data_IF_666404385304
#
_entry.id   IF_666404385304
#
_cell.length_a   1.000
_cell.length_b   1.000
_cell.length_c   1.000
_cell.angle_alpha   90.00
_cell.angle_beta   90.00
_cell.angle_gamma   90.00
#
_symmetry.space_group_name_H-M   'P 1'
#
loop_
_entity.id
_entity.type
_entity.pdbx_description
1 polymer ?
#
# COMPACT_ATOMS: atom_id res chain seq x y z
N UNK A 1 -28.93 13.35 31.69
CA UNK A 1 -27.47 14.17 31.47
C UNK A 1 -26.50 13.40 31.02
N UNK A 2 -25.92 13.31 29.83
CA UNK A 2 -25.19 12.11 28.95
C UNK A 2 -23.86 12.87 29.44
N UNK A 3 -22.79 12.24 30.15
CA UNK A 3 -21.56 12.58 30.54
C UNK A 3 -21.17 12.25 28.61
N UNK A 4 -20.60 13.28 28.63
CA UNK A 4 -19.36 12.81 27.61
C UNK A 4 -17.92 13.34 28.16
N UNK A 5 -16.77 12.77 27.41
CA UNK A 5 -15.65 13.10 27.73
C UNK A 5 -14.71 14.34 26.63
N UNK A 6 -13.92 15.26 27.88
CA UNK A 6 -13.84 16.21 27.07
C UNK A 6 -12.46 15.69 25.87
N UNK A 7 -12.21 16.69 24.99
CA UNK A 7 -10.91 16.43 24.03
C UNK A 7 -9.72 15.69 24.83
N UNK A 8 -9.55 16.60 26.16
CA UNK A 8 -8.49 16.34 27.00
C UNK A 8 -8.55 14.77 27.72
N UNK A 9 -9.88 14.96 27.96
CA UNK A 9 -9.88 13.40 28.45
C UNK A 9 -9.82 12.23 27.25
N UNK A 10 -10.16 12.17 26.15
CA UNK A 10 -10.37 11.29 25.06
C UNK A 10 -8.60 10.81 25.00
N UNK A 11 -7.69 11.97 24.65
CA UNK A 11 -6.05 12.69 24.36
C UNK A 11 -5.62 11.33 25.74
N UNK A 12 -6.17 11.81 27.23
CA UNK A 12 -5.84 11.03 27.94
C UNK A 12 -5.84 9.69 28.03
N UNK A 13 -7.41 9.30 28.14
CA UNK A 13 -7.50 7.45 27.77
C UNK A 13 -7.22 6.80 27.03
N UNK A 14 -6.55 7.27 25.46
CA UNK A 14 -6.00 7.12 24.53
C UNK A 14 -4.68 6.73 24.81
N UNK A 15 -3.62 6.93 25.67
CA UNK A 15 -2.26 7.32 26.13
C UNK A 15 -2.61 6.27 27.14
N UNK A 16 -3.33 6.33 28.34
CA UNK A 16 -3.61 5.76 29.16
C UNK A 16 -4.07 3.75 28.43
N UNK A 17 -4.93 3.82 27.85
CA UNK A 17 -4.95 2.60 27.33
C UNK A 17 -3.48 2.25 26.98
N UNK A 18 -2.92 2.88 25.58
CA UNK A 18 -1.78 1.99 25.17
C UNK A 18 -0.18 1.85 26.19
N UNK A 19 0.04 2.70 27.45
CA UNK A 19 0.96 2.57 28.83
C UNK A 19 0.27 0.91 28.93
N UNK A 20 -0.97 1.19 29.05
CA UNK A 20 -1.52 0.07 29.77
C UNK A 20 -1.37 -1.58 29.06
N UNK A 21 -1.54 -1.01 27.98
CA UNK A 21 -1.16 -2.47 26.32
C UNK A 21 0.22 -2.60 26.24
N UNK A 22 1.45 -1.70 26.63
CA UNK A 22 2.21 -1.90 26.56
C UNK A 22 3.38 -3.18 27.86
N UNK A 23 2.50 -2.33 29.44
CA UNK A 23 2.76 -3.32 30.28
C UNK A 23 2.00 -4.37 30.29
N UNK A 24 1.31 -4.83 29.65
CA UNK A 24 0.77 -6.19 29.23
C UNK A 24 1.04 -7.04 28.42
N UNK A 25 1.86 -6.40 27.81
CA UNK A 25 3.00 -7.05 26.77
C UNK A 25 4.42 -7.20 27.46
N UNK A 26 4.92 -6.90 27.89
CA UNK A 26 6.06 -6.88 28.84
C UNK A 26 5.61 -8.00 29.97
N UNK A 27 4.28 -8.49 30.53
CA UNK A 27 4.29 -9.23 31.31
C UNK A 27 4.26 -10.46 30.62
N UNK A 28 3.51 -10.23 29.37
CA UNK A 28 3.23 -11.62 28.47
C UNK A 28 4.66 -12.06 28.37
N UNK A 29 5.80 -11.48 27.57
CA UNK A 29 7.06 -11.28 27.06
C UNK A 29 7.86 -12.24 28.28
N UNK A 30 7.80 -11.67 29.58
CA UNK A 30 8.32 -12.47 31.03
C UNK A 30 7.69 -13.69 31.40
N UNK A 31 6.85 -14.00 31.02
CA UNK A 31 5.99 -15.00 31.17
C UNK A 31 6.23 -15.78 30.25
N UNK A 32 6.42 -17.62 30.78
CA UNK A 32 6.91 -18.76 29.66
C UNK A 32 5.54 -19.48 29.92
N UNK A 33 4.58 -18.93 29.11
CA UNK A 33 3.31 -19.66 28.78
C UNK A 33 3.19 -18.98 27.08
N UNK A 34 2.43 -20.03 26.14
CA UNK A 34 2.30 -19.60 24.71
C UNK A 34 1.32 -18.36 24.88
N UNK A 35 1.97 -17.31 24.12
CA UNK A 35 1.58 -15.62 24.50
C UNK A 35 0.21 -15.43 23.75
N UNK A 36 -0.85 -15.08 23.69
CA UNK A 36 -1.94 -15.21 22.53
C UNK A 36 -2.37 -14.04 22.95
N UNK A 37 -2.49 -13.43 21.19
CA UNK A 37 -2.02 -12.29 20.88
C UNK A 37 -3.29 -11.19 21.37
N UNK A 38 -3.70 -10.34 21.84
CA UNK A 38 -4.83 -9.81 22.82
C UNK A 38 -4.16 -7.71 23.00
N UNK A 39 -5.13 -7.06 23.07
CA UNK A 39 -5.24 -5.55 22.87
C UNK A 39 -5.41 -4.93 21.71
N UNK A 40 -5.22 -3.67 21.70
CA UNK A 40 -5.50 -2.90 20.29
C UNK A 40 -4.00 -3.21 19.40
N UNK A 41 -4.67 -3.30 18.41
CA UNK A 41 -3.59 -3.18 17.16
C UNK A 41 -3.93 -1.98 16.05
N UNK A 42 -3.34 -0.64 15.43
CA UNK A 42 -3.71 0.34 15.32
C UNK A 42 -2.64 -0.03 13.55
N UNK A 43 -3.50 0.12 12.52
CA UNK A 43 -3.08 -0.72 11.34
C UNK A 43 -3.00 0.83 10.07
N UNK A 44 -2.33 1.27 9.51
CA UNK A 44 -2.59 2.24 8.80
C UNK A 44 -2.41 0.97 7.19
N UNK A 45 -2.91 1.71 5.76
CA UNK A 45 -2.45 0.83 4.43
C UNK A 45 -3.14 2.19 3.80
N UNK A 46 -2.16 1.91 2.24
CA UNK A 46 -2.43 3.17 1.42
C UNK A 46 -4.20 2.33 1.10
N UNK A 47 -5.08 3.93 0.66
CA UNK A 47 -6.25 3.87 0.31
C UNK A 47 -6.66 2.61 -0.31
N UNK A 48 -6.18 2.22 -1.68
CA UNK A 48 -7.59 1.49 -2.64
C UNK A 48 -6.57 -0.04 -1.93
N UNK A 49 -5.04 -0.23 -1.81
CA UNK A 49 -4.78 -1.47 -1.28
C UNK A 49 -4.98 -1.64 0.27
N UNK A 50 -5.88 -1.11 1.33
CA UNK A 50 -5.75 -0.88 2.26
C UNK A 50 -7.62 -1.36 2.34
N UNK A 51 -8.28 -0.70 1.55
CA UNK A 51 -9.61 -1.61 1.30
C UNK A 51 -9.90 -2.77 0.82
N UNK A 52 -8.84 -3.28 -0.29
CA UNK A 52 -9.12 -3.77 -1.18
C UNK A 52 -8.57 -5.68 -0.60
N UNK A 53 -7.31 -4.86 -0.20
CA UNK A 53 -6.56 -6.26 -0.20
C UNK A 53 -6.23 -6.53 1.35
N UNK A 54 -5.92 -5.46 2.66
CA UNK A 54 -5.78 -5.60 3.88
C UNK A 54 -7.03 -5.80 4.92
N UNK A 55 -8.24 -5.06 4.69
CA UNK A 55 -9.25 -5.04 5.12
C UNK A 55 -10.33 -6.33 5.54
N UNK A 56 -10.30 -6.94 4.03
CA UNK A 56 -10.49 -8.90 3.72
C UNK A 56 -9.56 -9.46 4.83
N UNK A 57 -8.18 -9.24 5.01
CA UNK A 57 -7.21 -9.96 5.74
C UNK A 57 -7.55 -9.66 7.07
N UNK A 58 -7.66 -8.38 7.65
CA UNK A 58 -7.84 -8.06 8.62
C UNK A 58 -9.36 -8.66 9.30
N UNK A 59 -10.23 -8.89 8.45
CA UNK A 59 -11.27 -9.96 8.91
C UNK A 59 -11.51 -11.20 9.27
N UNK A 60 -10.88 -11.83 8.28
CA UNK A 60 -10.39 -13.46 9.03
C UNK A 60 -9.24 -13.00 10.15
N UNK A 61 -8.17 -12.31 10.34
CA UNK A 61 -7.12 -12.12 11.31
C UNK A 61 -8.47 -12.17 12.64
N UNK A 62 -9.27 -10.67 12.89
CA UNK A 62 -9.83 -10.63 13.87
C UNK A 62 -10.80 -12.17 14.07
N UNK A 63 -11.08 -12.61 13.48
CA UNK A 63 -11.67 -14.15 13.74
C UNK A 63 -10.79 -15.24 14.33
N UNK A 64 -9.97 -15.19 13.90
CA UNK A 64 -8.71 -15.99 14.52
C UNK A 64 -7.70 -15.64 15.85
N UNK A 65 -7.86 -14.10 16.08
CA UNK A 65 -7.40 -13.93 17.22
C UNK A 65 -9.03 -12.83 17.74
N UNK A 66 -9.88 -13.20 18.42
CA UNK A 66 -10.58 -12.20 19.13
C UNK A 66 -10.04 -11.50 19.83
N UNK A 67 -9.11 -11.67 21.25
CA UNK A 67 -8.94 -10.75 21.84
C UNK A 67 -8.32 -9.51 21.29
N UNK A 68 -7.78 -9.55 19.64
CA UNK A 68 -6.89 -8.73 19.41
C UNK A 68 -8.19 -7.06 18.50
N UNK A 69 -8.42 -6.24 19.67
CA UNK A 69 -8.87 -5.42 18.65
C UNK A 69 -8.58 -4.46 17.90
N UNK A 70 -8.61 -4.37 16.32
CA UNK A 70 -8.01 -4.22 15.05
C UNK A 70 -8.53 -2.39 14.55
N UNK A 71 -7.96 -1.62 14.85
CA UNK A 71 -8.15 -0.17 13.77
C UNK A 71 -7.43 0.28 12.87
N UNK A 72 -8.13 0.07 11.72
CA UNK A 72 -7.72 0.37 10.60
C UNK A 72 -7.72 1.75 9.86
N UNK A 73 -6.80 2.39 9.80
CA UNK A 73 -6.89 3.92 8.83
C UNK A 73 -6.30 3.63 7.49
N UNK A 74 -6.99 4.03 6.81
CA UNK A 74 -6.40 4.50 5.31
C UNK A 74 -6.37 5.79 5.04
N UNK A 75 -4.60 5.74 4.38
CA UNK A 75 -4.46 7.23 4.12
C UNK A 75 -3.72 6.93 2.76
N UNK A 76 -3.48 8.53 1.94
CA UNK A 76 -3.13 8.71 0.77
C UNK A 76 -1.61 8.46 0.53
N UNK A 77 -0.64 9.00 1.97
CA UNK A 77 0.50 8.72 2.12
C UNK A 77 0.67 8.06 3.80
N UNK A 78 1.15 7.27 3.40
CA UNK A 78 1.34 6.34 5.06
C UNK A 78 2.33 7.50 5.70
N UNK A 79 1.53 7.86 6.94
CA UNK A 79 2.31 8.61 7.94
C UNK A 79 3.91 8.00 8.19
N UNK A 80 5.01 8.61 8.40
CA UNK A 80 6.25 8.65 9.24
C UNK A 80 5.89 7.96 10.21
N UNK A 81 6.69 6.57 10.78
CA UNK A 81 6.37 5.52 11.59
C UNK A 81 6.77 6.01 13.23
N UNK A 82 7.46 7.30 12.98
CA UNK A 82 8.33 7.60 13.99
C UNK A 82 7.12 8.60 15.02
N UNK A 83 5.53 8.67 14.59
CA UNK A 83 4.77 9.35 15.06
C UNK A 83 4.10 8.57 16.04
N UNK A 84 4.32 7.40 16.60
CA UNK A 84 3.73 6.37 17.62
C UNK A 84 2.50 6.69 17.41
N UNK A 85 1.83 6.73 16.05
CA UNK A 85 0.57 6.82 15.82
C UNK A 85 -0.41 5.36 15.61
N UNK A 86 0.54 4.83 14.92
CA UNK A 86 0.44 3.22 14.28
C UNK A 86 1.37 2.01 15.03
N UNK A 87 0.83 0.90 14.74
CA UNK A 87 1.61 -0.19 15.95
C UNK A 87 2.20 -0.94 14.01
N UNK A 88 1.72 -1.01 12.69
CA UNK A 88 1.87 -1.31 11.49
C UNK A 88 1.23 -0.46 10.64
N UNK A 89 2.10 0.01 9.75
CA UNK A 89 1.97 0.52 7.98
C UNK A 89 2.20 -0.63 7.32
N UNK A 90 1.09 -0.91 6.35
CA UNK A 90 1.35 -1.71 5.01
C UNK A 90 1.28 -0.33 3.45
N UNK A 91 2.66 -0.52 3.56
CA UNK A 91 2.91 0.29 2.16
C UNK A 91 3.66 -0.47 1.01
N UNK A 92 3.97 0.18 -0.21
CA UNK A 92 4.39 0.11 -1.12
C UNK A 92 6.02 0.44 -0.98
N UNK A 93 7.61 -0.46 -2.05
CA UNK A 93 8.50 0.39 -1.61
C UNK A 93 9.21 0.33 0.45
N UNK A 94 10.61 -0.46 -0.25
CA UNK A 94 11.05 -0.19 0.97
C UNK A 94 11.22 1.13 2.11
N UNK A 95 11.00 1.33 3.07
CA UNK A 95 11.34 2.86 4.10
C UNK A 95 12.39 3.02 3.83
N UNK A 96 12.73 4.36 3.82
CA UNK A 96 13.99 5.05 3.93
C UNK A 96 14.95 4.84 5.24
N UNK A 97 13.59 4.87 6.36
CA UNK A 97 14.19 4.46 7.99
C UNK A 97 14.60 3.49 8.05
N UNK A 98 15.93 3.57 8.99
CA UNK A 98 16.66 2.49 9.48
C UNK A 98 16.28 2.22 11.35
N UNK A 99 15.27 2.73 11.50
CA UNK A 99 14.71 2.95 12.90
C UNK A 99 13.02 2.12 12.74
N UNK A 100 12.95 1.34 11.44
CA UNK A 100 11.96 1.22 11.78
C UNK A 100 12.43 -0.73 11.56
N UNK A 101 11.50 -1.53 11.59
CA UNK A 101 11.55 -2.67 10.85
C UNK A 101 10.95 -3.30 9.99
N UNK A 102 11.25 -3.65 8.32
CA UNK A 102 10.38 -3.75 7.46
C UNK A 102 10.23 -5.26 6.81
N UNK A 103 9.03 -5.64 6.75
CA UNK A 103 8.91 -7.47 6.15
C UNK A 103 8.41 -6.89 5.53
N UNK A 104 9.06 -7.78 3.88
CA UNK A 104 8.59 -8.10 2.61
C UNK A 104 7.66 -8.78 2.57
N UNK A 105 6.08 -8.44 2.45
CA UNK A 105 5.05 -8.90 2.74
C UNK A 105 4.69 -10.46 1.36
N UNK A 106 4.30 -9.25 -0.21
CA UNK A 106 4.31 -9.84 -0.89
C UNK A 106 5.62 -8.97 -2.80
N UNK A 107 5.84 -9.65 -3.53
CA UNK A 107 5.98 -8.55 -4.90
C UNK A 107 5.30 -8.03 -4.84
N UNK A 108 4.95 -6.92 -5.80
CA UNK A 108 4.00 -6.12 -6.92
C UNK A 108 4.86 -4.98 -7.41
N UNK A 109 4.71 -4.86 -8.49
CA UNK A 109 4.82 -4.42 -9.98
C UNK A 109 3.81 -3.68 -10.45
N UNK A 110 4.24 -2.23 -11.09
CA UNK A 110 3.50 -1.37 -11.95
C UNK A 110 3.16 -1.52 -13.24
N UNK A 111 2.71 -1.56 -13.97
CA UNK A 111 2.30 -1.85 -15.48
C UNK A 111 1.78 -0.35 -16.09
N UNK A 112 1.75 -0.27 -17.25
CA UNK A 112 1.21 0.61 -18.01
C UNK A 112 0.26 -0.25 -18.65
N UNK A 113 -1.34 0.54 -18.75
CA UNK A 113 -2.12 0.55 -19.14
C UNK A 113 -3.29 0.90 -20.17
N UNK A 114 -3.94 1.14 -20.76
CA UNK A 114 -4.98 1.70 -21.29
C UNK A 114 -6.58 1.03 -21.82
N UNK A 115 -7.47 1.46 -22.03
CA UNK A 115 -8.64 0.70 -22.76
C UNK A 115 -8.21 0.92 -24.45
N UNK A 116 -9.02 -0.93 -24.72
CA UNK A 116 -8.57 -0.89 -26.13
C UNK A 116 -9.40 0.12 -26.83
N UNK A 117 -10.62 1.17 -26.60
CA UNK A 117 -10.83 2.30 -27.21
C UNK A 117 -9.82 3.22 -27.59
N UNK A 118 -9.28 3.53 -26.21
CA UNK A 118 -7.91 4.47 -26.33
C UNK A 118 -6.65 4.44 -27.70
N UNK A 119 -6.54 2.85 -27.22
CA UNK A 119 -5.38 2.63 -28.12
C UNK A 119 -6.08 2.36 -29.46
N UNK A 120 -7.15 2.47 -30.05
CA UNK A 120 -7.59 2.33 -31.17
C UNK A 120 -7.73 3.88 -32.08
N UNK A 121 -8.01 4.58 -31.10
CA UNK A 121 -8.29 6.38 -31.51
C UNK A 121 -6.79 7.26 -31.57
N UNK A 122 -5.85 6.63 -30.76
CA UNK A 122 -4.65 7.40 -30.62
C UNK A 122 -3.08 7.04 -30.85
N UNK A 123 -3.58 5.12 -31.16
CA UNK A 123 -2.18 4.08 -31.53
C UNK A 123 -1.38 3.86 -30.38
N UNK A 124 -0.72 2.39 -30.54
CA UNK A 124 -0.47 1.92 -29.18
C UNK A 124 1.08 2.58 -29.39
N UNK A 125 1.95 3.34 -28.02
CA UNK A 125 2.98 4.02 -28.16
C UNK A 125 4.45 2.16 -28.22
N UNK A 126 5.52 2.54 -29.07
CA UNK A 126 6.52 1.56 -28.83
C UNK A 126 7.52 2.20 -28.44
N UNK A 127 7.57 3.22 -28.13
CA UNK A 127 9.15 3.88 -27.37
C UNK A 127 8.35 4.38 -25.78
N UNK A 128 8.91 4.81 -24.84
CA UNK A 128 8.65 5.57 -23.66
C UNK A 128 8.41 6.60 -24.29
N UNK A 129 9.56 7.47 -24.86
CA UNK A 129 9.13 8.54 -25.55
C UNK A 129 8.07 9.05 -26.10
N UNK A 130 7.51 8.29 -26.76
CA UNK A 130 6.46 8.25 -27.13
C UNK A 130 5.03 8.88 -26.57
N UNK A 131 5.18 8.19 -24.66
CA UNK A 131 4.45 8.45 -24.08
C UNK A 131 4.07 10.52 -23.51
N UNK A 132 5.23 10.73 -24.09
CA UNK A 132 5.19 12.62 -24.44
C UNK A 132 4.03 12.86 -25.20
N UNK A 133 3.63 12.31 -26.15
CA UNK A 133 2.05 12.97 -26.80
C UNK A 133 0.94 12.14 -26.45
N UNK A 134 1.08 11.45 -25.74
CA UNK A 134 -0.31 10.32 -25.40
C UNK A 134 -0.61 11.29 -24.06
N UNK A 135 -1.98 11.37 -24.23
CA UNK A 135 -2.61 11.34 -22.69
C UNK A 135 -2.57 10.35 -21.61
N UNK A 136 -1.32 11.00 -19.87
CA UNK A 136 -1.32 10.05 -19.44
C UNK A 136 -2.21 10.37 -18.03
N UNK A 137 -3.04 9.86 -17.23
CA UNK A 137 -3.69 9.48 -16.43
C UNK A 137 -2.77 9.76 -15.26
N UNK A 138 -2.58 10.89 -14.42
CA UNK A 138 -1.66 11.35 -12.99
C UNK A 138 -2.83 10.49 -11.91
N UNK A 139 -1.43 9.61 -11.01
CA UNK A 139 -1.92 9.88 -9.34
C UNK A 139 -0.80 10.37 -8.50
N UNK A 140 -1.69 11.04 -7.93
CA UNK A 140 -0.34 11.68 -6.86
C UNK A 140 -0.77 11.16 -5.94
N UNK A 141 0.54 10.35 -5.17
CA UNK A 141 0.51 9.53 -4.15
C UNK A 141 2.40 9.96 -3.43
N UNK A 142 1.91 10.18 -2.17
CA UNK A 142 3.89 10.24 -1.69
C UNK A 142 4.05 11.91 -2.34
N UNK A 143 5.67 11.86 -2.17
CA UNK A 143 6.70 13.07 -2.68
C UNK A 143 6.99 12.40 -3.81
N UNK A 144 6.84 11.40 -4.58
CA UNK A 144 7.17 11.53 -6.04
C UNK A 144 6.75 12.46 -6.67
N UNK A 145 7.71 13.07 -7.86
CA UNK A 145 7.29 13.82 -8.78
C UNK A 145 6.58 13.31 -9.74
N UNK A 146 5.29 14.55 -10.01
CA UNK A 146 3.93 14.32 -10.31
C UNK A 146 4.65 14.49 -12.09
N UNK A 147 4.33 13.87 -13.03
CA UNK A 147 4.47 13.41 -14.32
C UNK A 147 5.73 13.37 -14.72
N UNK A 148 6.07 12.50 -13.48
CA UNK A 148 7.88 11.58 -14.27
C UNK A 148 7.40 10.43 -14.24
N UNK A 149 7.58 9.33 -15.00
CA UNK A 149 7.20 7.74 -15.19
C UNK A 149 8.95 7.68 -15.40
N UNK A 150 9.41 6.51 -14.91
CA UNK A 150 11.03 5.63 -15.21
C UNK A 150 10.51 4.32 -15.62
N UNK A 151 10.99 3.96 -16.66
CA UNK A 151 11.11 3.05 -17.29
C UNK A 151 12.67 2.16 -17.87
N UNK A 152 12.59 0.87 -17.47
CA UNK A 152 13.75 0.33 -17.47
C UNK A 152 13.37 -0.98 -18.48
N UNK A 153 14.31 -1.23 -19.39
CA UNK A 153 14.81 -2.06 -20.59
C UNK A 153 15.70 -3.09 -20.24
N UNK A 154 15.98 -4.06 -20.60
CA UNK A 154 17.30 -5.37 -20.59
C UNK A 154 17.27 -5.80 -19.20
N UNK A 155 18.66 -6.35 -19.14
CA UNK A 155 18.66 -7.40 -18.12
C UNK A 155 20.27 -6.72 -17.13
N UNK A 156 20.49 -6.77 -16.02
CA UNK A 156 21.83 -7.24 -15.53
C UNK A 156 23.03 -5.74 -16.28
N UNK A 157 24.39 -5.56 -16.89
CA UNK A 157 24.63 -4.55 -16.92
C UNK A 157 24.20 -3.87 -18.38
N UNK A 158 23.60 -4.20 -19.10
CA UNK A 158 22.28 -3.58 -19.96
C UNK A 158 21.19 -3.37 -19.37
N UNK A 159 21.16 -3.13 -18.49
CA UNK A 159 19.84 -2.13 -18.05
C UNK A 159 19.28 -0.92 -18.26
N UNK A 160 19.17 -0.52 -19.01
CA UNK A 160 18.74 1.00 -19.21
C UNK A 160 17.83 1.55 -18.54
N UNK A 161 17.55 2.57 -17.61
CA UNK A 161 16.49 3.04 -17.08
C UNK A 161 16.41 4.53 -17.57
N UNK A 162 14.74 5.21 -18.11
CA UNK A 162 14.93 6.50 -18.62
C UNK A 162 13.53 7.01 -17.97
N UNK A 163 13.71 8.27 -17.64
CA UNK A 163 13.22 9.12 -17.01
C UNK A 163 12.20 10.19 -17.88
N UNK A 164 11.18 9.83 -18.01
CA UNK A 164 9.62 10.44 -18.94
C UNK A 164 9.08 11.60 -18.60
N UNK A 165 9.32 12.65 -19.01
CA UNK A 165 7.82 13.94 -18.56
C UNK A 165 6.60 13.13 -19.16
N UNK A 166 5.88 12.90 -18.49
CA UNK A 166 4.62 12.62 -19.16
C UNK A 166 3.65 13.64 -18.81
N UNK A 167 2.09 14.29 -19.62
CA UNK A 167 1.44 14.96 -19.37
C UNK A 167 -0.08 14.22 -19.50
N UNK A 168 -1.27 15.01 -18.64
CA UNK A 168 -2.33 14.65 -18.55
C UNK A 168 -3.60 15.35 -18.28
N UNK A 169 -4.67 15.24 -18.37
CA UNK A 169 -5.64 16.33 -18.30
C UNK A 169 -6.63 15.87 -16.82
N UNK A 170 -6.22 14.77 -16.29
CA UNK A 170 -6.68 14.31 -15.59
C UNK A 170 -5.45 13.64 -14.57
N UNK A 171 -6.15 13.99 -13.27
CA UNK A 171 -5.23 13.83 -12.00
C UNK A 171 -5.92 13.22 -10.60
N UNK A 172 -5.74 12.63 -9.69
CA UNK A 172 -6.08 11.91 -8.47
C UNK A 172 -5.23 11.75 -7.64
N UNK A 173 -5.63 11.26 -6.85
CA UNK A 173 -5.19 11.14 -5.58
C UNK A 173 -5.75 9.35 -5.12
N UNK A 174 -6.20 8.84 -5.70
CA UNK A 174 -7.53 7.40 -5.73
C UNK A 174 -7.38 6.71 -6.96
N UNK A 175 -6.30 5.95 -6.92
CA UNK A 175 -6.13 4.90 -7.57
C UNK A 175 -7.41 4.06 -8.40
N UNK A 176 -8.36 3.82 -7.72
CA UNK A 176 -9.91 3.32 -8.39
C UNK A 176 -10.52 4.20 -9.39
N UNK A 177 -10.41 5.58 -9.03
CA UNK A 177 -11.02 7.08 -10.13
C UNK A 177 -9.96 6.39 -10.97
N UNK A 178 -8.38 6.34 -10.92
CA UNK A 178 -7.54 6.57 -12.15
C UNK A 178 -8.02 5.34 -12.90
N UNK A 179 -8.35 4.38 -12.46
CA UNK A 179 -8.73 2.98 -13.20
C UNK A 179 -9.44 2.85 -13.95
N UNK A 180 -10.84 3.66 -13.23
CA UNK A 180 -12.31 4.06 -14.21
C UNK A 180 -12.30 5.08 -15.13
N UNK A 181 -11.13 6.14 -14.91
CA UNK A 181 -10.81 6.55 -16.14
C UNK A 181 -10.19 6.03 -16.98
N UNK A 182 -9.39 5.63 -17.58
CA UNK A 182 -8.65 4.81 -18.05
C UNK A 182 -9.33 3.27 -18.94
N UNK A 183 -10.46 3.27 -18.14
CA UNK A 183 -11.34 2.10 -18.60
C UNK A 183 -12.10 2.77 -19.24
N UNK A 184 -12.43 4.15 -19.24
CA UNK A 184 -13.53 5.11 -19.93
C UNK A 184 -12.78 5.66 -21.25
N UNK A 185 -11.66 5.04 -20.92
CA UNK A 185 -10.66 5.43 -22.62
C UNK A 185 -9.96 6.93 -22.90
N UNK A 186 -9.53 7.43 -21.29
CA UNK A 186 -9.44 8.79 -20.88
C UNK A 186 -7.94 9.08 -21.22
N UNK A 187 -7.15 7.81 -21.43
CA UNK A 187 -5.57 7.79 -21.59
C UNK A 187 -4.91 6.78 -20.91
N UNK A 188 -3.49 7.06 -21.06
CA UNK A 188 -2.74 5.93 -20.62
C UNK A 188 -2.57 5.87 -18.82
N UNK A 189 -2.85 4.81 -18.42
CA UNK A 189 -2.19 4.78 -16.88
C UNK A 189 -1.26 3.71 -16.10
N UNK A 190 -0.17 4.31 -15.34
CA UNK A 190 0.86 3.72 -14.70
C UNK A 190 -0.03 3.10 -13.26
N UNK A 191 -0.36 1.84 -13.37
CA UNK A 191 -0.78 1.07 -11.80
C UNK A 191 -0.53 -0.40 -11.52
N UNK A 192 -0.45 -0.45 -10.14
CA UNK A 192 -0.11 -1.87 -9.77
C UNK A 192 -1.02 -3.23 -10.33
N UNK A 193 -0.04 -4.03 -10.79
CA UNK A 193 -1.04 -5.18 -11.33
C UNK A 193 -1.85 -5.18 -10.32
N UNK A 194 -2.02 -5.99 -9.25
CA UNK A 194 -3.11 -6.01 -8.00
C UNK A 194 -4.18 -5.47 -8.29
N UNK A 195 -3.97 -4.79 -8.95
CA UNK A 195 -5.53 -3.90 -9.37
C UNK A 195 -6.08 -4.01 -10.37
N UNK A 196 -5.24 -3.87 -12.09
CA UNK A 196 -5.98 -3.79 -12.98
C UNK A 196 -5.44 -5.59 -13.38
N UNK A 197 -5.40 -6.46 -12.54
CA UNK A 197 -5.21 -8.28 -13.27
C UNK A 197 -6.86 -8.55 -13.63
N UNK A 198 -7.60 -7.71 -13.30
CA UNK A 198 -9.23 -8.66 -13.76
C UNK A 198 -9.47 -7.72 -15.07
N UNK A 199 -8.77 -6.68 -15.17
CA UNK A 199 -9.34 -5.58 -16.16
C UNK A 199 -8.58 -6.00 -17.75
N UNK A 200 -7.30 -6.45 -17.16
CA UNK A 200 -6.51 -7.50 -18.26
C UNK A 200 -6.73 -8.70 -18.57
N UNK A 201 -7.13 -9.47 -17.85
CA UNK A 201 -7.36 -10.70 -18.13
C UNK A 201 -9.20 -10.47 -19.02
N UNK A 202 -9.92 -9.78 -18.70
CA UNK A 202 -10.66 -9.69 -19.29
C UNK A 202 -11.26 -8.84 -20.50
N UNK A 203 -9.53 -8.32 -21.13
CA UNK A 203 -9.30 -7.09 -22.04
C UNK A 203 -10.13 -5.91 -22.32
N UNK A 204 -10.61 -5.15 -21.44
CA UNK A 204 -10.85 -4.20 -21.12
C UNK A 204 -10.09 -3.39 -20.77
N UNK A 205 -8.68 -3.29 -20.60
CA UNK A 205 -7.48 -3.14 -20.44
C UNK A 205 -6.50 -4.04 -21.10
N UNK A 206 -5.66 -3.13 -21.86
CA UNK A 206 -4.52 -4.04 -22.34
C UNK A 206 -3.22 -3.15 -22.02
N UNK A 207 -2.08 -4.24 -22.13
CA UNK A 207 -0.94 -3.78 -21.55
C UNK A 207 -0.16 -2.77 -22.86
N UNK A 208 0.50 -1.67 -22.33
CA UNK A 208 1.24 -0.56 -23.31
C UNK A 208 2.96 -0.96 -22.84
N UNK A 209 3.60 -0.94 -23.42
CA UNK A 209 5.03 -0.98 -23.38
C UNK A 209 5.66 -2.06 -22.51
N UNK A 210 4.95 -3.19 -23.00
CA UNK A 210 4.81 -4.43 -21.83
C UNK A 210 6.62 -5.42 -21.59
N UNK A 211 7.64 -4.45 -22.63
CA UNK A 211 8.91 -4.67 -22.55
C UNK A 211 9.70 -3.94 -21.70
N UNK A 212 9.11 -2.85 -20.88
CA UNK A 212 9.54 -1.91 -20.12
C UNK A 212 9.04 -2.51 -18.82
N UNK A 213 9.90 -2.17 -17.79
CA UNK A 213 9.46 -2.53 -16.32
C UNK A 213 9.80 -1.06 -15.48
N UNK A 214 8.46 -1.21 -15.15
CA UNK A 214 8.64 -0.10 -13.60
C UNK A 214 9.76 -0.03 -12.34
N UNK A 215 9.96 0.70 -11.47
CA UNK A 215 10.37 0.80 -10.38
C UNK A 215 9.90 -0.76 -9.24
N UNK A 216 10.82 -1.64 -9.05
CA UNK A 216 9.96 -2.21 -7.69
C UNK A 216 9.21 -0.96 -6.83
N UNK A 217 7.69 -1.90 -6.69
CA UNK A 217 7.51 -1.17 -5.52
C UNK A 217 6.16 -2.22 -4.82
N UNK A 218 7.55 -3.14 -4.34
CA UNK A 218 6.88 -4.24 -3.33
C UNK A 218 6.47 -3.72 -2.11
N UNK A 219 5.83 -4.85 -1.28
CA UNK A 219 4.65 -4.97 -0.40
C UNK A 219 5.08 -4.99 1.02
N UNK A 220 5.62 -3.56 1.87
CA UNK A 220 5.90 -4.27 3.03
C UNK A 220 4.76 -4.15 4.31
N UNK A 221 5.23 -4.62 5.56
CA UNK A 221 4.94 -4.44 6.51
C UNK A 221 5.82 -3.80 7.18
N UNK A 222 5.75 -2.75 7.51
CA UNK A 222 6.44 -1.17 8.46
C UNK A 222 6.14 -1.14 10.03
N UNK A 223 7.19 -1.83 10.92
CA UNK A 223 6.79 -1.17 12.56
C UNK A 223 8.16 -0.76 13.10
N UNK A 224 8.03 0.06 14.29
CA UNK A 224 8.66 0.72 15.40
C UNK A 224 9.42 -0.49 15.85
N UNK A 225 10.74 -0.49 15.77
CA UNK A 225 11.46 -1.87 16.34
C UNK A 225 11.25 -1.95 18.03
N UNK A 226 10.52 -0.93 18.48
CA UNK A 226 9.77 -1.48 20.07
C UNK A 226 8.89 -1.96 19.82
N UNK A 227 8.32 -2.62 18.93
CA UNK A 227 7.13 -3.66 18.51
C UNK A 227 7.59 -5.04 17.67
N UNK A 228 9.22 -4.67 18.01
CA UNK A 228 9.39 -6.05 17.31
C UNK A 228 9.47 -7.88 18.66
N UNK A 229 8.62 -7.77 18.98
CA UNK A 229 8.51 -8.70 20.45
C UNK A 229 6.89 -8.54 20.68
N UNK A 230 6.10 -7.29 19.76
CA UNK A 230 4.90 -7.61 19.99
C UNK A 230 4.16 -8.71 19.76
N UNK A 231 3.62 -9.36 20.50
CA UNK A 231 2.83 -10.90 19.75
C UNK A 231 1.81 -10.52 19.10
N UNK A 232 0.67 -9.07 19.18
CA UNK A 232 -0.18 -8.92 18.27
C UNK A 232 0.28 -8.01 17.00
N UNK A 233 1.85 -7.69 16.78
CA UNK A 233 2.00 -7.07 15.86
C UNK A 233 2.67 -7.98 14.92
N UNK A 234 3.53 -8.84 15.72
CA UNK A 234 4.32 -10.31 14.91
C UNK A 234 2.87 -11.18 14.25
N UNK A 235 1.49 -11.76 14.98
CA UNK A 235 0.38 -12.23 14.72
C UNK A 235 0.19 -11.84 13.54
N UNK A 236 -0.21 -10.37 13.56
CA UNK A 236 -0.52 -9.73 12.24
C UNK A 236 0.41 -9.39 11.27
N UNK A 237 1.44 -9.27 11.11
CA UNK A 237 2.30 -9.51 10.30
C UNK A 237 2.26 -10.76 9.60
N UNK A 238 2.97 -11.97 10.38
CA UNK A 238 2.75 -13.55 9.38
C UNK A 238 1.62 -13.36 9.15
N UNK A 239 0.01 -12.86 9.28
CA UNK A 239 -1.00 -13.17 9.13
C UNK A 239 -1.10 -12.57 7.80
N UNK A 240 -0.83 -11.57 7.55
CA UNK A 240 -0.72 -10.87 6.31
C UNK A 240 0.44 -11.33 5.34
N UNK A 241 1.39 -11.58 5.29
CA UNK A 241 1.99 -12.37 4.78
C UNK A 241 2.03 -13.73 3.68
N UNK A 242 1.62 -14.53 5.20
CA UNK A 242 0.88 -16.07 4.46
C UNK A 242 -0.42 -15.44 3.65
N UNK A 243 -1.33 -14.45 3.96
CA UNK A 243 -2.89 -14.35 3.12
C UNK A 243 -2.35 -13.91 1.55
N UNK A 244 -1.42 -12.93 1.83
CA UNK A 244 -0.57 -11.89 0.88
C UNK A 244 0.34 -13.51 -0.16
N UNK A 245 0.79 -14.08 0.18
CA UNK A 245 1.32 -15.24 -0.30
C UNK A 245 0.83 -16.20 -1.26
N UNK A 246 -0.62 -16.84 -0.20
CA UNK A 246 -1.77 -17.45 -0.98
C UNK A 246 -2.36 -17.09 -2.54
N UNK A 247 -1.80 -16.00 -2.90
CA UNK A 247 -2.53 -15.35 -4.05
C UNK A 247 -2.01 -15.84 -5.25
#
# INVERSE_FOLDING_TARGET
RRMSMTPEGDIYLEHARRILGEIDELKQLLGSAKVTPKGLLRVNATLGFGRCEVAPIISKFARKYPLVEVQLQLSVNPPLITDDVFDVCVRFGEPPDSRVIARRLAPNRRLLCAAPSYIARHGQPKTPQQLATHNCIGIRQGDEAHGVWRLSSGRGESRRTESIKVRGNLVTNDGEIAVNWALDGHGILMRAQWDIARHLRSGRLVEVLPTFETPDADIFAVYPQRHQHSPRVLAFVEFLAQSLAAR
#
